data_IF_204684582236
#
_entry.id   IF_204684582236
#
_cell.length_a   1.000
_cell.length_b   1.000
_cell.length_c   1.000
_cell.angle_alpha   90.00
_cell.angle_beta   90.00
_cell.angle_gamma   90.00
#
_symmetry.space_group_name_H-M   'P 1'
#
loop_
_entity.id
_entity.type
_entity.pdbx_description
1 polymer ?
#
# COMPACT_ATOMS: atom_id res chain seq x y z
N UNK A 1 10.94 -2.55 -8.86
CA UNK A 1 11.37 -2.83 -7.95
C UNK A 1 11.36 -4.17 -7.52
N UNK A 2 12.42 -4.52 -7.17
CA UNK A 2 12.53 -6.05 -6.54
C UNK A 2 12.03 -6.96 -5.69
N UNK A 3 11.01 -7.67 -5.35
CA UNK A 3 9.88 -7.82 -4.69
C UNK A 3 10.92 -8.19 -3.22
N UNK A 4 11.73 -8.74 -3.26
CA UNK A 4 12.84 -8.75 -1.80
C UNK A 4 13.22 -6.96 -1.32
N UNK A 5 13.74 -6.53 -2.38
CA UNK A 5 14.06 -5.37 -1.90
C UNK A 5 12.71 -4.30 -1.61
N UNK A 6 11.56 -4.17 -1.98
CA UNK A 6 10.36 -3.53 -1.52
C UNK A 6 9.68 -4.29 -0.21
N UNK A 7 9.89 -5.13 0.15
CA UNK A 7 9.60 -5.88 1.54
C UNK A 7 10.61 -5.41 2.33
N UNK A 8 12.14 -5.54 2.15
CA UNK A 8 12.79 -5.26 3.20
C UNK A 8 12.73 -3.75 3.63
N UNK A 9 12.02 -2.88 2.65
CA UNK A 9 11.77 -1.46 2.76
C UNK A 9 10.77 -1.49 3.68
N UNK A 10 9.68 -1.86 3.11
CA UNK A 10 8.39 -1.51 4.16
C UNK A 10 8.28 -2.26 5.50
N UNK A 11 9.40 -3.49 5.72
CA UNK A 11 9.28 -3.77 6.93
C UNK A 11 10.50 -3.01 8.11
N UNK A 12 11.39 -2.14 7.17
CA UNK A 12 12.28 -1.02 7.82
C UNK A 12 11.57 0.33 8.38
N UNK A 13 10.68 0.55 7.56
CA UNK A 13 9.59 1.95 7.86
C UNK A 13 8.24 1.59 8.62
N UNK A 14 8.23 0.65 8.69
CA UNK A 14 7.50 -0.42 9.94
C UNK A 14 8.01 -0.16 11.42
N UNK A 15 8.70 -0.90 11.06
CA UNK A 15 10.22 -0.57 12.66
C UNK A 15 10.30 0.83 12.78
N UNK A 16 10.26 1.79 12.22
CA UNK A 16 11.06 2.90 12.40
C UNK A 16 9.64 3.74 12.55
N UNK A 17 8.31 3.30 12.70
CA UNK A 17 7.04 4.29 12.73
C UNK A 17 6.86 5.19 11.36
N UNK A 18 7.40 5.00 10.47
CA UNK A 18 7.48 5.88 9.25
C UNK A 18 5.95 5.52 8.69
N UNK A 19 5.30 6.44 8.45
CA UNK A 19 3.68 6.45 7.07
C UNK A 19 4.44 6.37 5.98
N UNK A 20 3.94 5.25 5.64
CA UNK A 20 4.67 4.80 4.03
C UNK A 20 3.18 5.26 2.99
N UNK A 21 3.00 6.02 2.09
CA UNK A 21 1.90 6.62 0.92
C UNK A 21 2.68 5.85 -0.05
N UNK A 22 1.98 5.09 -0.84
CA UNK A 22 2.89 4.41 -2.00
C UNK A 22 1.44 4.31 -3.01
N UNK A 23 1.83 4.85 -4.42
CA UNK A 23 1.18 4.60 -5.59
C UNK A 23 1.91 2.76 -5.91
N UNK A 24 0.33 2.09 -6.83
CA UNK A 24 1.09 0.66 -7.37
C UNK A 24 0.13 -0.24 -8.07
N UNK A 25 0.32 -0.78 -8.64
CA UNK A 25 -0.53 -1.74 -9.62
C UNK A 25 -0.74 -2.79 -9.00
N UNK A 26 0.31 -3.68 -8.15
CA UNK A 26 0.19 -5.45 -7.11
C UNK A 26 -0.18 -5.06 -6.43
N UNK A 27 -1.11 -6.30 -6.21
CA UNK A 27 -1.40 -6.44 -5.29
C UNK A 27 -0.97 -7.05 -3.60
N UNK A 28 0.51 -6.94 -4.05
CA UNK A 28 1.13 -7.55 -2.79
C UNK A 28 1.96 -6.40 -2.08
N UNK A 29 1.17 -5.17 -2.56
CA UNK A 29 1.30 -4.05 -1.74
C UNK A 29 0.84 -3.82 -0.52
N UNK A 30 -0.46 -4.45 -0.95
CA UNK A 30 -1.87 -4.13 0.18
C UNK A 30 -1.55 -5.05 1.82
N UNK A 31 -0.20 -5.70 1.74
CA UNK A 31 0.33 -6.62 2.77
C UNK A 31 0.72 -5.64 3.79
N UNK A 32 1.41 -4.30 3.08
CA UNK A 32 2.12 -3.38 3.50
C UNK A 32 1.45 -2.09 4.21
N UNK A 33 -0.03 -2.07 3.85
CA UNK A 33 -0.82 -0.94 4.15
C UNK A 33 -2.15 -1.46 5.34
N UNK A 34 -2.68 -0.29 5.48
CA UNK A 34 -4.10 -0.18 6.21
C UNK A 34 -5.35 -0.02 5.14
N UNK A 35 -4.74 0.79 4.25
CA UNK A 35 -5.46 1.45 3.40
C UNK A 35 -5.92 1.67 2.23
N UNK A 36 -6.47 1.31 1.33
CA UNK A 36 -6.34 1.40 -0.29
C UNK A 36 -7.12 2.81 -0.67
N UNK A 37 -6.58 3.76 -1.55
CA UNK A 37 -7.09 4.65 -2.57
C UNK A 37 -7.40 3.70 -3.74
N UNK A 38 -8.22 3.40 -4.09
CA UNK A 38 -8.90 3.20 -5.45
C UNK A 38 -9.49 4.54 -6.34
N UNK A 39 -8.69 4.32 -7.54
CA UNK A 39 -9.62 5.48 -8.89
C UNK A 39 -9.83 4.71 -9.94
N UNK A 40 -11.51 4.37 -10.00
CA UNK A 40 -11.92 3.11 -11.18
C UNK A 40 -11.83 3.89 -12.30
N UNK A 41 -11.53 5.14 -12.52
CA UNK A 41 -11.53 5.85 -13.97
C UNK A 41 -12.89 6.98 -14.04
N UNK A 42 -13.86 6.98 -13.13
CA UNK A 42 -14.47 7.90 -13.08
C UNK A 42 -14.17 8.88 -12.11
N UNK A 43 -15.01 10.34 -12.36
CA UNK A 43 -14.22 11.47 -11.25
C UNK A 43 -14.27 11.55 -9.80
N UNK A 44 -14.26 10.37 -9.18
CA UNK A 44 -14.42 9.56 -7.69
C UNK A 44 -13.21 8.78 -7.21
N UNK A 45 -13.15 8.91 -6.21
CA UNK A 45 -12.02 8.25 -5.69
C UNK A 45 -13.28 7.10 -4.88
N UNK A 46 -12.89 5.91 -3.94
CA UNK A 46 -12.77 5.40 -3.43
C UNK A 46 -11.31 4.85 -2.14
N UNK A 47 -11.90 4.95 -1.17
CA UNK A 47 -11.11 4.74 0.16
C UNK A 47 -11.16 3.84 0.98
N UNK A 48 -10.51 2.68 0.93
CA UNK A 48 -11.50 1.21 1.88
C UNK A 48 -10.57 0.77 2.81
N UNK A 49 -10.75 0.29 4.27
CA UNK A 49 -9.68 -0.15 4.74
C UNK A 49 -9.81 -1.86 4.24
N UNK A 50 -8.28 -2.11 4.31
CA UNK A 50 -7.68 -3.69 3.70
C UNK A 50 -7.83 -4.71 4.29
N UNK A 51 -8.09 -4.47 6.16
CA UNK A 51 -8.42 -5.59 6.90
C UNK A 51 -9.93 -5.76 6.66
N UNK A 52 -10.52 -5.49 5.78
CA UNK A 52 -11.75 -5.72 5.78
C UNK A 52 -12.32 -5.92 4.27
N UNK A 53 -11.21 -6.34 3.16
CA UNK A 53 -11.83 -6.99 2.20
C UNK A 53 -10.77 -8.49 1.73
#
# INVERSE_FOLDING_TARGET
MDVANERHMYKICKRLNITCLSVGHRSSLMEYHQKLLEMDGSEAYNIRDINQL
#
